data_IF_805577551636
#
_entry.id   IF_805577551636
#
_cell.length_a   1.000
_cell.length_b   1.000
_cell.length_c   1.000
_cell.angle_alpha   90.00
_cell.angle_beta   90.00
_cell.angle_gamma   90.00
#
_symmetry.space_group_name_H-M   'P 1'
#
loop_
_entity.id
_entity.type
_entity.pdbx_description
1 polymer ?
#
# COMPACT_ATOMS: atom_id res chain seq x y z
N UNK A 1 -5.94 -0.35 -24.02
CA UNK A 1 -6.88 -0.56 -23.12
C UNK A 1 -6.52 0.05 -21.65
N UNK A 2 -7.39 1.22 -21.38
CA UNK A 2 -7.03 2.39 -20.07
C UNK A 2 -8.19 1.93 -19.28
N UNK A 3 -7.81 0.99 -18.32
CA UNK A 3 -9.17 0.49 -16.99
C UNK A 3 -8.63 0.37 -15.89
N UNK A 4 -9.09 0.81 -14.69
CA UNK A 4 -9.39 0.40 -13.52
C UNK A 4 -7.41 0.59 -12.79
N UNK A 5 -7.44 1.37 -10.98
CA UNK A 5 -8.45 1.79 -9.98
C UNK A 5 -7.67 3.26 -9.59
N UNK A 6 -8.59 4.06 -9.19
CA UNK A 6 -8.41 5.37 -8.25
C UNK A 6 -9.09 5.16 -7.60
N UNK A 7 -8.94 5.39 -5.91
CA UNK A 7 -9.84 5.88 -4.91
C UNK A 7 -9.89 7.23 -5.10
N UNK A 8 -10.89 7.68 -4.99
CA UNK A 8 -11.08 9.13 -4.55
C UNK A 8 -11.23 9.25 -3.17
N UNK A 9 -10.29 9.58 -2.47
CA UNK A 9 -10.32 9.79 -0.93
C UNK A 9 -11.62 10.90 -0.76
N UNK A 10 -12.58 10.53 -0.46
CA UNK A 10 -14.01 11.24 -0.76
C UNK A 10 -13.81 12.31 0.96
N UNK A 11 -12.76 11.97 2.03
CA UNK A 11 -12.89 12.72 2.97
C UNK A 11 -11.09 12.41 3.90
N UNK A 12 -10.87 13.36 4.07
CA UNK A 12 -9.90 13.79 5.16
C UNK A 12 -10.42 14.04 6.40
N UNK A 13 -9.87 13.02 7.54
CA UNK A 13 -10.26 13.52 8.90
C UNK A 13 -8.88 13.40 9.59
N UNK A 14 -8.50 14.29 10.61
CA UNK A 14 -7.74 14.42 11.31
C UNK A 14 -7.86 14.12 12.78
N UNK A 15 -7.50 13.62 13.46
CA UNK A 15 -7.46 13.10 15.02
C UNK A 15 -6.32 13.62 15.97
N UNK A 16 -5.78 14.80 16.36
CA UNK A 16 -4.99 14.78 17.38
C UNK A 16 -5.56 14.75 18.78
N UNK A 17 -4.42 14.11 19.36
CA UNK A 17 -4.47 14.08 20.97
C UNK A 17 -3.10 14.56 21.71
N UNK A 18 -3.57 15.24 22.72
CA UNK A 18 -2.22 15.73 23.68
C UNK A 18 -1.92 14.83 25.03
N UNK A 19 -1.07 14.34 24.62
CA UNK A 19 -0.80 13.30 26.13
C UNK A 19 -0.44 14.74 27.07
N UNK A 20 -1.48 14.57 27.92
CA UNK A 20 -1.57 15.26 29.12
C UNK A 20 -0.74 14.63 29.84
N UNK A 21 0.68 15.29 30.32
CA UNK A 21 1.78 15.10 31.30
C UNK A 21 0.92 14.32 32.49
N UNK A 22 1.31 13.36 33.40
CA UNK A 22 0.47 12.74 34.70
C UNK A 22 0.55 13.98 35.29
N UNK A 23 -0.28 14.52 35.80
CA UNK A 23 -0.28 15.51 37.23
C UNK A 23 0.39 14.71 38.32
N UNK A 24 1.56 14.75 38.83
CA UNK A 24 1.62 14.09 40.13
C UNK A 24 1.28 14.81 41.10
N UNK A 25 0.38 14.51 41.84
CA UNK A 25 -0.55 15.42 42.48
C UNK A 25 0.61 14.92 44.03
N UNK A 26 1.51 15.97 44.89
CA UNK A 26 2.24 15.47 45.93
C UNK A 26 1.39 15.95 47.11
N UNK A 27 0.84 14.99 47.71
CA UNK A 27 0.25 15.48 49.09
C UNK A 27 0.78 16.08 50.04
N UNK A 28 1.05 16.82 50.55
CA UNK A 28 1.25 17.79 51.26
C UNK A 28 0.79 18.79 51.86
N UNK A 29 0.45 19.33 52.56
CA UNK A 29 -0.45 20.56 53.52
C UNK A 29 0.17 21.87 52.87
N UNK A 30 0.44 22.19 51.80
CA UNK A 30 0.54 23.57 50.65
C UNK A 30 -0.16 23.51 49.62
N UNK A 31 -1.20 24.29 49.11
CA UNK A 31 -1.87 24.53 47.78
C UNK A 31 -0.88 25.02 46.86
N UNK A 32 -0.37 24.16 46.17
CA UNK A 32 0.33 24.66 44.86
C UNK A 32 -0.38 24.72 43.74
N UNK A 33 -1.70 25.33 43.24
CA UNK A 33 -2.25 25.78 42.34
C UNK A 33 -1.95 25.75 41.22
N UNK A 34 -1.00 24.43 39.97
CA UNK A 34 -0.47 24.47 39.38
C UNK A 34 -1.58 24.72 38.35
N UNK A 35 -2.15 25.91 37.35
CA UNK A 35 -3.19 25.80 36.34
C UNK A 35 -2.55 25.53 35.32
N UNK A 36 -2.41 24.64 34.45
CA UNK A 36 -1.70 24.70 33.42
C UNK A 36 -2.72 25.29 32.08
N UNK A 37 -2.28 26.87 31.76
CA UNK A 37 -3.20 27.25 30.17
C UNK A 37 -3.15 26.71 29.39
N UNK A 38 -4.15 25.80 28.55
CA UNK A 38 -4.27 25.33 27.59
C UNK A 38 -4.71 26.25 26.71
N UNK A 39 -4.63 26.63 25.08
CA UNK A 39 -4.73 27.59 24.38
C UNK A 39 -5.46 26.35 23.06
N UNK A 40 -6.66 26.06 22.79
CA UNK A 40 -6.85 25.06 22.06
C UNK A 40 -7.12 25.77 20.61
N UNK A 41 -6.86 25.14 19.21
CA UNK A 41 -6.85 25.72 17.89
C UNK A 41 -7.50 24.46 17.15
N UNK A 42 -8.50 25.10 16.42
CA UNK A 42 -9.47 24.50 15.75
C UNK A 42 -8.40 23.81 14.37
N UNK A 43 -8.17 22.41 14.17
CA UNK A 43 -7.42 22.17 12.91
C UNK A 43 -8.30 22.78 11.75
N UNK A 44 -8.22 23.14 10.86
CA UNK A 44 -8.36 24.01 9.44
C UNK A 44 -7.24 23.12 8.20
N UNK A 45 -8.31 22.37 7.24
CA UNK A 45 -8.06 21.55 6.52
C UNK A 45 -8.31 22.74 4.94
N UNK A 46 -6.90 22.83 4.38
CA UNK A 46 -7.26 23.53 3.09
C UNK A 46 -7.53 22.35 1.79
N UNK A 47 -5.91 21.39 1.83
CA UNK A 47 -6.21 20.82 0.58
C UNK A 47 -5.53 19.40 0.89
N UNK A 48 -5.78 18.42 -0.10
CA UNK A 48 -4.89 17.23 -0.10
C UNK A 48 -4.22 17.40 -1.37
N UNK A 49 -2.86 16.56 -1.87
CA UNK A 49 -2.51 16.43 -3.13
C UNK A 49 -1.43 15.36 -2.57
N UNK A 50 -1.42 13.96 -3.71
CA UNK A 50 -2.41 13.98 -5.13
C UNK A 50 -3.74 13.98 -4.16
N UNK A 51 -4.46 14.09 -4.94
CA UNK A 51 -5.90 14.11 -4.47
C UNK A 51 -6.23 12.38 -4.75
N UNK A 52 -5.82 11.55 -5.59
CA UNK A 52 -6.00 10.48 -6.38
C UNK A 52 -4.76 9.56 -5.80
N UNK A 53 -5.04 8.19 -5.56
CA UNK A 53 -3.93 7.17 -5.93
C UNK A 53 -4.01 5.85 -5.96
N UNK A 54 -3.45 4.93 -5.86
CA UNK A 54 -3.93 3.34 -6.16
C UNK A 54 -4.50 2.67 -4.68
N UNK A 55 -5.23 1.87 -4.77
CA UNK A 55 -5.36 0.65 -4.05
C UNK A 55 -4.64 0.16 -2.84
N UNK A 56 -3.64 -0.45 -3.40
CA UNK A 56 -2.35 -0.78 -2.54
C UNK A 56 -1.63 -0.33 -1.21
N UNK A 57 -1.95 1.34 -1.49
CA UNK A 57 -1.32 2.03 -0.73
C UNK A 57 0.15 2.50 -0.96
N UNK A 58 0.61 3.40 -0.09
CA UNK A 58 1.82 3.58 -0.32
C UNK A 58 2.09 4.96 -0.63
N UNK A 59 1.24 5.70 -1.33
CA UNK A 59 1.11 7.01 -1.86
C UNK A 59 1.37 7.93 -0.71
N UNK A 60 2.76 8.74 -0.86
CA UNK A 60 2.59 9.78 -0.15
C UNK A 60 1.78 11.30 -0.67
N UNK A 61 0.58 11.56 0.48
CA UNK A 61 0.25 13.02 0.31
C UNK A 61 0.78 13.77 0.99
N UNK A 62 0.47 15.05 0.67
CA UNK A 62 0.48 16.07 1.26
C UNK A 62 -0.34 16.92 1.57
N UNK A 63 -0.86 16.90 2.96
CA UNK A 63 -2.28 17.49 3.64
C UNK A 63 -1.28 18.66 3.85
N UNK A 64 -2.50 20.21 3.67
CA UNK A 64 -2.51 21.28 3.78
C UNK A 64 -3.44 21.57 4.38
N UNK A 65 -3.15 23.26 5.23
CA UNK A 65 -4.11 23.67 6.27
C UNK A 65 -3.57 24.74 7.10
N UNK A 66 -4.40 24.37 8.57
CA UNK A 66 -3.34 25.29 9.44
C UNK A 66 -3.94 24.89 10.96
N UNK A 67 -2.89 25.13 11.31
CA UNK A 67 -2.37 24.29 13.10
C UNK A 67 -2.71 22.90 12.76
N UNK A 68 -1.95 22.29 12.00
CA UNK A 68 -1.90 20.96 11.70
C UNK A 68 -0.77 19.89 12.78
N UNK A 69 0.06 20.77 12.95
CA UNK A 69 1.42 20.39 13.74
C UNK A 69 0.72 20.14 15.69
N UNK A 70 -0.26 20.75 15.87
CA UNK A 70 -0.78 20.48 17.18
C UNK A 70 -0.76 19.07 17.92
N UNK A 71 -1.00 18.74 19.10
CA UNK A 71 -0.87 18.18 20.14
C UNK A 71 0.28 16.91 20.18
N UNK A 72 0.71 16.33 20.56
CA UNK A 72 1.76 15.01 20.68
C UNK A 72 1.54 13.70 20.07
N UNK A 73 0.40 13.93 19.42
CA UNK A 73 -0.33 12.26 18.27
C UNK A 73 -1.20 13.02 17.29
N UNK A 74 -0.59 12.84 16.20
CA UNK A 74 -1.74 13.04 15.22
C UNK A 74 -1.72 11.80 14.19
N UNK A 75 -2.72 11.76 14.01
CA UNK A 75 -3.56 10.65 13.57
C UNK A 75 -4.13 10.89 12.03
N UNK A 76 -4.20 10.49 11.11
CA UNK A 76 -5.00 10.90 9.91
C UNK A 76 -5.66 9.87 9.19
N UNK A 77 -6.75 9.88 8.34
CA UNK A 77 -7.80 8.83 8.03
C UNK A 77 -8.36 9.95 6.53
N UNK A 78 -8.18 8.53 5.82
CA UNK A 78 -8.97 8.67 4.50
C UNK A 78 -9.71 7.92 4.42
N UNK A 79 -10.70 8.89 4.19
CA UNK A 79 -12.23 7.55 4.72
C UNK A 79 -12.16 7.11 5.89
N UNK A 80 -11.97 5.56 5.70
CA UNK A 80 -11.69 4.71 7.46
C UNK A 80 -10.36 3.64 7.19
N UNK A 81 -9.91 4.38 6.38
CA UNK A 81 -8.17 3.52 6.18
C UNK A 81 -7.32 4.90 6.89
N UNK A 82 -6.51 4.16 7.67
CA UNK A 82 -5.52 4.98 8.30
C UNK A 82 -4.33 5.73 7.44
N UNK A 83 -3.73 6.84 6.93
CA UNK A 83 -2.56 7.28 6.56
C UNK A 83 -2.16 7.57 7.70
N UNK A 84 -0.69 7.11 7.76
CA UNK A 84 0.50 7.04 8.37
C UNK A 84 1.55 8.21 8.25
N UNK A 85 1.30 9.26 9.25
CA UNK A 85 1.81 10.61 9.61
C UNK A 85 3.21 10.19 9.83
N UNK A 86 4.09 11.59 9.11
CA UNK A 86 4.96 11.23 9.61
C UNK A 86 5.55 12.59 10.16
N UNK A 87 5.27 13.15 11.67
CA UNK A 87 4.82 13.88 12.22
C UNK A 87 6.02 14.75 12.63
N UNK A 88 7.42 13.79 12.69
CA UNK A 88 8.65 14.70 12.54
C UNK A 88 9.00 15.83 11.67
N UNK A 89 7.89 15.56 10.52
CA UNK A 89 8.28 16.59 9.30
C UNK A 89 7.01 17.58 9.66
N UNK A 90 6.40 17.46 10.31
CA UNK A 90 4.82 18.38 10.83
C UNK A 90 5.43 19.39 10.69
N UNK A 91 4.23 20.56 10.10
CA UNK A 91 4.57 22.15 10.33
C UNK A 91 3.06 22.72 10.85
N UNK A 92 3.00 23.91 11.43
CA UNK A 92 1.48 24.51 11.31
C UNK A 92 0.87 24.54 10.13
N UNK A 93 1.14 24.64 8.86
CA UNK A 93 0.63 24.35 7.41
C UNK A 93 0.82 23.49 6.68
N UNK A 94 1.72 22.01 7.01
CA UNK A 94 1.61 20.95 5.85
C UNK A 94 2.03 20.02 6.68
N UNK A 95 1.20 18.54 6.61
CA UNK A 95 1.84 17.11 7.00
C UNK A 95 1.89 16.60 5.93
N UNK A 96 2.71 15.64 6.13
CA UNK A 96 3.08 14.02 4.43
C UNK A 96 2.87 13.08 5.77
N UNK A 97 1.96 12.32 4.85
CA UNK A 97 1.46 10.93 5.26
C UNK A 97 1.38 9.78 4.32
N UNK A 98 1.60 8.42 4.35
CA UNK A 98 1.55 7.58 3.35
C UNK A 98 0.10 6.78 3.53
N UNK A 99 -0.85 6.53 2.30
CA UNK A 99 -2.06 5.92 2.35
C UNK A 99 -2.13 4.30 3.01
N UNK A 100 -2.54 3.87 3.39
CA UNK A 100 -2.79 2.24 3.47
C UNK A 100 -3.38 1.66 2.48
N UNK A 101 -3.28 0.52 2.56
CA UNK A 101 -4.15 -0.56 1.01
C UNK A 101 -5.34 -0.82 1.74
N UNK A 102 -6.26 -0.45 0.72
CA UNK A 102 -7.87 -0.67 0.53
C UNK A 102 -8.05 -1.84 -0.45
N UNK A 103 -8.97 -2.40 0.81
CA UNK A 103 -9.75 -3.96 -0.10
C UNK A 103 -10.65 -3.51 -1.36
N UNK A 104 -11.52 -2.38 -1.72
CA UNK A 104 -12.39 -1.78 -1.90
C UNK A 104 -12.85 -2.40 -3.31
N UNK A 105 -11.25 -2.85 -4.25
CA UNK A 105 -11.35 -2.89 -5.84
C UNK A 105 -10.28 -4.37 -5.46
N UNK A 106 -10.48 -5.00 -6.41
CA UNK A 106 -9.69 -6.41 -6.68
C UNK A 106 -9.12 -6.24 -7.68
N UNK A 107 -7.79 -7.07 -8.00
CA UNK A 107 -7.51 -7.17 -9.54
C UNK A 107 -8.47 -7.77 -10.47
N UNK A 108 -9.41 -8.14 -10.44
CA UNK A 108 -11.03 -8.43 -11.08
C UNK A 108 -11.60 -7.62 -11.48
N UNK A 109 -11.78 -6.22 -10.68
CA UNK A 109 -12.39 -5.37 -10.68
C UNK A 109 -13.00 -4.33 -9.53
N UNK A 110 -13.94 -3.80 -9.69
CA UNK A 110 -14.76 -2.85 -8.39
C UNK A 110 -15.86 -3.26 -8.13
N UNK A 111 -16.22 -4.72 -6.77
CA UNK A 111 -18.08 -4.91 -7.19
C UNK A 111 -18.93 -3.35 -7.00
N UNK A 112 -18.24 -2.46 -6.19
CA UNK A 112 -19.04 -1.22 -6.32
C UNK A 112 -19.58 -0.01 -7.21
N UNK A 113 -20.38 -0.07 -8.13
CA UNK A 113 -20.44 1.13 -9.16
C UNK A 113 -20.16 2.35 -8.73
N UNK A 114 -20.33 2.81 -7.35
CA UNK A 114 -19.80 4.11 -6.76
C UNK A 114 -18.46 4.30 -6.32
N UNK A 115 -17.51 3.37 -7.34
CA UNK A 115 -16.33 3.77 -7.42
C UNK A 115 -15.92 4.11 -8.53
N UNK A 116 -15.57 5.58 -8.41
CA UNK A 116 -15.25 6.44 -9.95
C UNK A 116 -13.28 5.88 -10.32
N UNK A 117 -13.42 5.69 -11.23
CA UNK A 117 -12.16 4.97 -12.25
C UNK A 117 -11.74 6.12 -12.91
N UNK A 118 -10.82 6.48 -12.92
CA UNK A 118 -9.64 7.22 -13.95
C UNK A 118 -8.82 6.99 -14.76
N UNK A 119 -8.10 7.47 -15.91
CA UNK A 119 -7.72 6.65 -17.06
C UNK A 119 -5.69 6.97 -16.14
N UNK A 120 -5.29 5.54 -16.24
CA UNK A 120 -3.94 5.73 -15.50
C UNK A 120 -2.72 5.30 -16.90
N UNK A 121 -1.81 5.37 -16.73
CA UNK A 121 -0.60 4.66 -17.60
C UNK A 121 -0.21 3.11 -16.62
N UNK A 122 -0.29 2.26 -17.88
CA UNK A 122 -0.39 1.11 -17.61
C UNK A 122 1.64 1.11 -17.37
N UNK A 123 2.79 1.02 -16.26
CA UNK A 123 3.53 1.16 -16.18
C UNK A 123 4.18 -0.45 -16.21
N UNK A 124 5.11 -1.18 -17.03
CA UNK A 124 5.49 -1.89 -16.84
C UNK A 124 6.16 -2.44 -15.55
N UNK A 125 6.00 -3.31 -14.43
CA UNK A 125 6.58 -3.58 -13.58
C UNK A 125 7.45 -4.57 -13.26
N UNK A 126 7.45 -5.98 -13.76
CA UNK A 126 7.92 -6.92 -13.56
C UNK A 126 7.70 -7.47 -15.46
N UNK A 127 8.88 -8.05 -15.82
CA UNK A 127 9.03 -9.07 -16.98
C UNK A 127 10.10 -9.73 -16.87
N UNK A 128 9.25 -11.17 -16.73
CA UNK A 128 10.51 -12.11 -16.44
C UNK A 128 10.05 -13.15 -17.41
N UNK A 129 10.57 -13.85 -18.12
CA UNK A 129 11.40 -14.82 -18.82
C UNK A 129 11.22 -16.55 -17.94
N UNK A 130 10.20 -17.25 -18.22
CA UNK A 130 10.02 -18.59 -18.11
C UNK A 130 10.90 -19.77 -18.72
N UNK A 131 12.07 -19.97 -18.90
CA UNK A 131 12.02 -20.68 -20.36
C UNK A 131 11.84 -22.06 -20.00
N UNK A 132 11.75 -22.69 -18.95
CA UNK A 132 11.28 -24.48 -18.76
C UNK A 132 9.24 -24.00 -19.16
N UNK A 133 8.72 -23.61 -18.49
CA UNK A 133 7.60 -23.39 -19.29
C UNK A 133 7.12 -22.66 -20.81
N UNK A 134 7.94 -22.21 -21.13
CA UNK A 134 8.22 -21.18 -22.60
C UNK A 134 7.11 -20.37 -22.53
N UNK A 135 7.47 -19.59 -21.42
CA UNK A 135 5.84 -18.73 -20.87
C UNK A 135 6.67 -17.01 -20.30
N UNK A 136 5.98 -15.98 -20.45
CA UNK A 136 6.41 -14.82 -20.38
C UNK A 136 5.64 -14.06 -19.44
N UNK A 137 5.91 -13.89 -18.42
CA UNK A 137 5.33 -13.21 -17.32
C UNK A 137 5.55 -11.64 -17.14
N UNK A 138 4.44 -11.09 -17.22
CA UNK A 138 4.16 -9.43 -17.28
C UNK A 138 3.24 -9.03 -16.18
N UNK A 139 3.81 -7.52 -15.36
CA UNK A 139 2.67 -7.25 -14.54
C UNK A 139 2.90 -6.13 -14.85
N UNK A 140 2.45 -5.20 -15.01
CA UNK A 140 1.57 -3.92 -14.91
C UNK A 140 1.63 -3.29 -13.81
N UNK A 141 1.34 -1.96 -13.67
CA UNK A 141 0.92 -0.92 -12.38
C UNK A 141 -0.33 -1.42 -12.23
N UNK A 142 -1.41 -1.29 -13.08
CA UNK A 142 -2.68 -1.25 -13.30
C UNK A 142 -3.05 -2.72 -12.38
N UNK A 143 -4.63 -2.84 -12.16
CA UNK A 143 -5.41 -4.10 -11.81
C UNK A 143 -4.60 -4.62 -10.21
N UNK A 144 -4.43 -3.66 -9.54
CA UNK A 144 -3.78 -4.26 -8.20
C UNK A 144 -2.06 -4.93 -8.22
N UNK A 145 -1.34 -4.63 -9.90
CA UNK A 145 -0.47 -5.22 -10.18
C UNK A 145 -0.11 -6.85 -10.47
N UNK A 146 -1.86 -7.33 -11.16
CA UNK A 146 -1.83 -8.63 -11.69
C UNK A 146 -1.23 -8.90 -12.75
N UNK A 147 -1.06 -10.14 -12.37
CA UNK A 147 -0.42 -11.11 -13.73
C UNK A 147 -1.06 -11.32 -15.13
N UNK A 148 -0.13 -11.35 -16.15
CA UNK A 148 -0.41 -11.78 -17.64
C UNK A 148 0.80 -13.00 -17.46
N UNK A 149 0.27 -14.01 -17.62
CA UNK A 149 1.10 -15.24 -18.71
C UNK A 149 1.21 -15.48 -19.92
N UNK A 150 1.53 -14.98 -20.76
CA UNK A 150 2.25 -15.36 -22.35
C UNK A 150 2.67 -16.36 -22.95
N UNK A 151 2.15 -16.80 -23.82
CA UNK A 151 3.11 -17.89 -24.45
C UNK A 151 4.43 -17.09 -25.10
N UNK A 152 5.20 -17.72 -25.17
CA UNK A 152 6.56 -17.26 -25.53
C UNK A 152 6.59 -17.43 -27.14
N UNK A 153 5.56 -18.55 -27.55
CA UNK A 153 6.01 -18.64 -29.18
C UNK A 153 5.13 -17.47 -30.00
N UNK A 154 3.90 -17.04 -29.46
CA UNK A 154 2.94 -16.05 -29.78
C UNK A 154 2.12 -15.27 -29.06
N UNK A 155 3.04 -13.63 -28.58
CA UNK A 155 2.68 -12.99 -27.30
C UNK A 155 1.22 -11.68 -27.83
N UNK A 156 1.09 -12.06 -28.83
CA UNK A 156 -0.38 -11.62 -29.45
C UNK A 156 -1.66 -12.36 -28.68
N UNK A 157 -1.47 -13.88 -28.47
CA UNK A 157 -2.44 -14.61 -28.41
C UNK A 157 -2.66 -14.01 -26.54
N UNK A 158 -3.94 -13.90 -26.36
CA UNK A 158 -4.97 -13.83 -25.00
C UNK A 158 -3.99 -14.68 -23.97
N UNK A 159 -3.13 -13.68 -23.11
CA UNK A 159 -2.60 -13.83 -21.62
C UNK A 159 -3.92 -14.93 -20.76
N UNK A 160 -3.35 -15.45 -19.92
CA UNK A 160 -3.45 -16.09 -18.79
C UNK A 160 -3.73 -14.70 -17.73
N UNK A 161 -4.21 -14.58 -17.09
CA UNK A 161 -4.81 -13.68 -15.93
C UNK A 161 -4.99 -14.05 -14.56
N UNK A 162 -3.61 -14.04 -13.97
CA UNK A 162 -3.48 -14.05 -12.53
C UNK A 162 -3.70 -13.14 -11.54
N UNK A 163 -5.01 -13.51 -11.00
CA UNK A 163 -5.69 -12.22 -10.27
C UNK A 163 -4.75 -12.09 -8.88
N UNK A 164 -4.02 -12.21 -8.50
CA UNK A 164 -3.10 -12.11 -7.46
C UNK A 164 -2.43 -10.42 -7.82
N UNK A 165 -2.27 -9.68 -6.42
CA UNK A 165 -1.69 -8.20 -6.68
C UNK A 165 -0.75 -8.80 -5.94
N UNK A 166 0.90 -8.25 -6.83
CA UNK A 166 1.94 -8.55 -6.75
C UNK A 166 2.98 -7.99 -7.05
N UNK A 167 2.68 -6.69 -7.99
CA UNK A 167 3.91 -5.27 -8.29
C UNK A 167 2.71 -4.33 -7.79
N UNK A 168 3.77 -3.19 -7.37
CA UNK A 168 3.47 -2.30 -7.09
C UNK A 168 3.03 -1.33 -8.32
N UNK A 169 1.72 -1.01 -7.83
CA UNK A 169 0.93 0.14 -8.55
C UNK A 169 0.86 1.16 -8.62
N UNK A 170 2.18 2.19 -8.20
CA UNK A 170 3.00 3.14 -8.95
C UNK A 170 4.13 3.20 -9.79
N UNK A 171 4.34 3.95 -10.49
CA UNK A 171 5.94 4.66 -11.37
C UNK A 171 6.90 4.29 -10.28
N UNK A 172 6.57 4.96 -9.81
CA UNK A 172 7.94 5.56 -8.81
C UNK A 172 8.53 4.26 -7.28
N UNK A 173 7.63 3.01 -7.29
CA UNK A 173 8.04 2.34 -6.65
C UNK A 173 8.37 1.38 -7.22
N UNK A 174 9.58 0.31 -6.67
CA UNK A 174 10.14 -0.47 -7.33
C UNK A 174 9.00 -2.17 -6.88
N UNK A 175 9.38 -3.00 -7.97
CA UNK A 175 9.19 -4.32 -7.85
C UNK A 175 10.31 -5.07 -8.62
N UNK A 176 10.88 -5.95 -7.64
CA UNK A 176 11.96 -6.98 -8.32
C UNK A 176 11.20 -8.34 -7.88
N UNK A 177 11.13 -9.05 -9.00
CA UNK A 177 11.25 -10.77 -8.94
C UNK A 177 12.36 -11.39 -9.82
N UNK A 178 13.08 -12.60 -9.40
CA UNK A 178 13.25 -14.04 -9.93
C UNK A 178 12.87 -15.06 -10.14
N UNK A 179 13.40 -15.73 -11.06
CA UNK A 179 12.68 -17.56 -10.67
C UNK A 179 13.54 -18.41 -10.35
N UNK A 180 13.81 -18.96 -9.46
CA UNK A 180 14.59 -19.83 -8.77
C UNK A 180 14.06 -21.06 -8.77
N UNK A 181 14.88 -22.24 -8.30
CA UNK A 181 14.74 -23.82 -7.84
C UNK A 181 14.38 -24.00 -6.31
N UNK A 182 12.95 -24.10 -6.00
CA UNK A 182 12.60 -24.84 -5.42
C UNK A 182 12.62 -26.19 -4.43
N UNK A 183 13.13 -26.36 -3.61
CA UNK A 183 13.31 -28.08 -3.09
C UNK A 183 11.50 -28.31 -2.01
N UNK A 184 10.75 -29.14 -2.92
CA UNK A 184 9.95 -29.44 -2.08
C UNK A 184 10.24 -30.91 -2.14
N UNK A 185 9.80 -31.30 -0.65
CA UNK A 185 10.35 -32.50 0.28
C UNK A 185 9.23 -33.24 -0.04
N UNK A 186 8.41 -33.93 -1.23
CA UNK A 186 7.88 -34.82 -1.44
C UNK A 186 7.97 -36.06 -1.32
N UNK A 187 7.11 -36.89 0.14
CA UNK A 187 7.80 -38.14 0.27
C UNK A 187 7.04 -39.14 -0.52
N UNK A 188 6.33 -38.44 -1.33
CA UNK A 188 5.54 -40.02 -2.51
C UNK A 188 5.91 -39.53 -3.80
N UNK A 189 6.64 -37.96 -4.55
CA UNK A 189 6.57 -37.73 -5.97
C UNK A 189 8.51 -38.08 -6.64
N UNK A 190 9.29 -38.38 -5.48
CA UNK A 190 10.69 -38.03 -5.32
C UNK A 190 11.22 -36.69 -5.47
N UNK A 191 12.24 -36.46 -5.66
CA UNK A 191 12.88 -35.24 -5.66
C UNK A 191 12.43 -34.27 -6.67
N UNK A 192 11.24 -33.86 -6.73
CA UNK A 192 10.84 -32.66 -7.77
C UNK A 192 11.41 -31.34 -8.16
N UNK A 193 12.16 -31.14 -8.70
CA UNK A 193 13.04 -29.25 -8.71
C UNK A 193 11.46 -29.42 -9.45
N UNK A 194 11.29 -28.06 -8.65
CA UNK A 194 10.16 -26.85 -9.13
C UNK A 194 10.39 -25.77 -9.22
N UNK A 195 10.31 -24.79 -10.22
CA UNK A 195 10.52 -23.59 -9.97
C UNK A 195 9.34 -22.38 -9.88
N UNK A 196 9.94 -21.61 -9.08
CA UNK A 196 8.81 -20.53 -8.13
C UNK A 196 9.63 -19.27 -8.38
N UNK A 197 8.67 -18.32 -8.39
CA UNK A 197 8.67 -16.79 -8.38
C UNK A 197 9.06 -16.32 -6.87
N UNK A 198 10.09 -15.75 -6.74
CA UNK A 198 9.69 -14.82 -5.69
C UNK A 198 9.80 -13.45 -6.07
N UNK A 199 8.73 -12.50 -5.51
CA UNK A 199 8.50 -10.97 -5.85
C UNK A 199 8.92 -10.30 -4.62
N UNK A 200 9.35 -9.54 -4.52
CA UNK A 200 10.28 -8.70 -3.69
C UNK A 200 9.77 -6.81 -3.37
N UNK A 201 8.85 -6.33 -2.99
CA UNK A 201 8.44 -4.55 -3.03
C UNK A 201 9.32 -4.25 -1.77
N UNK A 202 9.48 -2.90 -2.05
CA UNK A 202 10.75 -2.03 -1.70
C UNK A 202 10.10 -1.37 -0.46
N UNK A 203 9.06 -1.27 -0.23
CA UNK A 203 8.56 -0.74 1.25
C UNK A 203 7.67 -1.28 2.15
N UNK A 204 8.21 -2.65 2.19
CA UNK A 204 7.66 -3.69 3.14
C UNK A 204 8.71 -4.25 4.16
N UNK A 205 8.64 -3.41 5.34
CA UNK A 205 9.97 -3.99 6.27
C UNK A 205 9.48 -4.77 7.10
N UNK A 206 8.42 -6.10 7.40
CA UNK A 206 8.14 -7.27 7.70
C UNK A 206 7.94 -8.26 6.95
N UNK A 207 9.07 -9.12 6.43
CA UNK A 207 9.32 -10.16 5.60
C UNK A 207 9.03 -11.34 6.28
N UNK A 208 7.83 -11.86 7.22
CA UNK A 208 7.30 -12.53 7.84
C UNK A 208 6.24 -13.86 7.06
N UNK A 209 5.24 -13.65 6.15
CA UNK A 209 4.09 -14.21 5.63
C UNK A 209 4.53 -14.67 4.44
N UNK A 210 5.04 -15.59 3.62
CA UNK A 210 5.22 -16.29 2.41
C UNK A 210 3.64 -16.84 2.31
N UNK A 211 2.94 -16.37 1.24
CA UNK A 211 2.05 -17.02 0.45
C UNK A 211 2.33 -17.41 -0.76
N UNK A 212 2.85 -18.82 -0.69
CA UNK A 212 2.12 -19.72 -2.04
C UNK A 212 1.55 -20.31 -2.62
N UNK A 213 0.93 -19.90 -3.74
CA UNK A 213 -0.18 -20.81 -4.24
C UNK A 213 0.07 -22.06 -5.06
N UNK A 214 -0.26 -22.90 -5.12
CA UNK A 214 0.32 -24.29 -5.50
C UNK A 214 -0.34 -24.67 -7.05
N UNK A 215 0.14 -23.78 -8.06
CA UNK A 215 0.17 -24.62 -9.59
C UNK A 215 1.29 -24.05 -10.15
N UNK A 216 1.36 -24.71 -11.22
CA UNK A 216 2.87 -25.32 -12.26
C UNK A 216 3.41 -24.43 -12.30
N UNK A 217 3.58 -22.79 -11.66
CA UNK A 217 4.77 -22.05 -11.42
C UNK A 217 4.16 -21.13 -10.37
N UNK A 218 4.56 -22.00 -8.84
CA UNK A 218 4.47 -21.25 -7.77
C UNK A 218 4.13 -19.31 -7.56
N UNK A 219 3.89 -18.82 -7.62
CA UNK A 219 3.86 -17.27 -7.30
C UNK A 219 4.20 -17.10 -5.73
N UNK A 220 5.13 -16.94 -5.03
CA UNK A 220 5.15 -16.94 -3.64
C UNK A 220 5.80 -15.43 -3.47
N UNK A 221 4.60 -14.78 -2.76
CA UNK A 221 4.45 -13.17 -2.59
C UNK A 221 5.13 -12.86 -1.06
N UNK A 222 6.28 -12.54 -1.06
CA UNK A 222 6.54 -12.44 0.24
C UNK A 222 6.06 -10.00 0.93
#
# INVERSE_FOLDING_TARGET
MKTLIQLWYRNVRLAVYQKLAGLHCTKSDDYTESAVLFNYKDIRLSGVYPSVGPQSGGTQLAITGMYLNIGSTISAYLDELQCHVNATQASSSRLTCVTSKSDRCHATGCPSGDITTSLMDNVNKLLIADLESQTLIARGSLLQGACEKYKMSNISIKPEFIPHSVAANDENSSTYAFIGPERYKNTMLGDKQIYSMLVLHSLIEDVTDTMCLPFPVEICII
#
